data_IF_379465076978
#
_entry.id   IF_379465076978
#
_cell.length_a   1.000
_cell.length_b   1.000
_cell.length_c   1.000
_cell.angle_alpha   90.00
_cell.angle_beta   90.00
_cell.angle_gamma   90.00
#
_symmetry.space_group_name_H-M   'P 1'
#
loop_
_entity.id
_entity.type
_entity.pdbx_description
1 polymer ?
#
# COMPACT_ATOMS: atom_id res chain seq x y z
N UNK A 1 -21.20 2.17 -11.08
CA UNK A 1 -19.89 1.62 -10.06
C UNK A 1 -20.03 -0.10 -9.51
N UNK A 2 -19.59 -1.11 -10.47
CA UNK A 2 -20.48 -2.12 -10.21
C UNK A 2 -18.87 -3.52 -10.28
N UNK A 3 -17.90 -2.73 -10.78
CA UNK A 3 -16.57 -3.56 -11.21
C UNK A 3 -15.79 -3.50 -10.48
N UNK A 4 -14.92 -2.61 -9.48
CA UNK A 4 -13.86 -2.31 -8.47
C UNK A 4 -14.23 -2.88 -6.60
N UNK A 5 -13.95 -4.33 -6.73
CA UNK A 5 -14.14 -4.76 -5.37
C UNK A 5 -12.91 -4.30 -4.48
N UNK A 6 -11.65 -3.76 -4.68
CA UNK A 6 -10.46 -3.32 -4.18
C UNK A 6 -10.14 -1.53 -4.50
N UNK A 7 -9.98 -0.96 -3.60
CA UNK A 7 -9.05 -0.02 -3.57
C UNK A 7 -7.87 -0.12 -3.14
N UNK A 8 -6.85 0.60 -4.01
CA UNK A 8 -5.57 0.24 -4.25
C UNK A 8 -4.72 1.61 -3.32
N UNK A 9 -3.99 1.45 -2.20
CA UNK A 9 -3.07 2.21 -1.45
C UNK A 9 -1.41 1.93 -2.04
N UNK A 10 -1.18 2.03 -2.87
CA UNK A 10 0.63 1.57 -3.40
C UNK A 10 1.59 2.72 -2.73
N UNK A 11 2.28 2.25 -1.85
CA UNK A 11 3.80 2.96 -1.38
C UNK A 11 4.58 2.34 -1.85
N UNK A 12 5.74 2.85 -2.82
CA UNK A 12 6.95 2.26 -3.38
C UNK A 12 8.00 2.44 -2.34
N UNK A 13 9.03 1.80 -2.61
CA UNK A 13 10.28 1.78 -2.04
C UNK A 13 10.76 3.63 -2.07
N UNK A 14 11.67 3.84 -0.85
CA UNK A 14 12.26 5.59 -1.50
C UNK A 14 13.43 5.46 -2.23
N UNK A 15 13.88 4.42 -2.35
CA UNK A 15 15.28 3.96 -3.12
C UNK A 15 14.48 4.41 -4.93
N UNK A 16 13.58 3.91 -5.04
CA UNK A 16 12.84 4.25 -6.50
C UNK A 16 11.56 4.40 -6.63
N UNK A 17 11.21 5.63 -5.67
CA UNK A 17 9.62 6.23 -5.84
C UNK A 17 9.42 6.80 -7.56
N UNK A 18 10.21 6.76 -8.31
CA UNK A 18 9.47 7.66 -9.57
C UNK A 18 9.51 6.50 -10.59
N UNK A 19 10.45 5.44 -10.40
CA UNK A 19 10.26 4.32 -11.31
C UNK A 19 8.82 3.69 -11.29
N UNK A 20 8.19 3.73 -9.95
CA UNK A 20 7.21 3.41 -9.43
C UNK A 20 5.97 4.03 -10.37
N UNK A 21 6.03 5.60 -10.10
CA UNK A 21 5.10 6.37 -10.76
C UNK A 21 5.54 6.29 -12.30
N UNK A 22 5.94 5.95 -12.63
CA UNK A 22 6.60 5.81 -14.17
C UNK A 22 5.75 4.75 -14.74
N UNK A 23 6.23 3.75 -14.00
CA UNK A 23 5.37 2.76 -14.41
C UNK A 23 4.11 2.76 -14.12
N UNK A 24 3.30 3.54 -13.16
CA UNK A 24 1.68 3.24 -12.88
C UNK A 24 0.85 4.67 -14.20
N UNK A 25 1.97 5.48 -14.64
CA UNK A 25 1.40 6.53 -15.49
C UNK A 25 0.06 5.66 -16.44
N UNK A 26 0.39 4.57 -17.09
CA UNK A 26 -0.84 4.14 -17.60
C UNK A 26 -1.82 3.97 -17.17
N UNK A 27 -1.89 3.96 -15.83
CA UNK A 27 -3.39 3.66 -15.31
C UNK A 27 -4.24 4.83 -14.89
N UNK A 28 -3.48 5.86 -15.61
CA UNK A 28 -4.54 7.10 -15.84
C UNK A 28 -4.69 7.54 -17.34
N UNK A 29 -4.46 6.48 -18.14
CA UNK A 29 -4.91 6.11 -19.36
C UNK A 29 -5.88 4.81 -19.38
N UNK A 30 -6.11 4.55 -18.41
CA UNK A 30 -6.90 3.50 -18.14
C UNK A 30 -8.93 4.12 -17.59
N UNK A 31 -9.73 3.27 -17.83
CA UNK A 31 -11.13 3.49 -17.51
C UNK A 31 -11.48 3.32 -16.02
N UNK A 32 -10.18 3.33 -14.85
CA UNK A 32 -10.13 3.19 -14.11
C UNK A 32 -10.79 4.58 -13.07
N UNK A 33 -11.89 4.78 -12.23
CA UNK A 33 -12.67 5.45 -11.62
C UNK A 33 -11.38 6.12 -11.26
N UNK A 34 -11.93 7.41 -10.79
CA UNK A 34 -10.63 8.83 -9.37
C UNK A 34 -10.64 7.83 -8.12
N UNK A 35 -9.79 7.63 -7.75
CA UNK A 35 -9.10 7.19 -6.40
C UNK A 35 -9.18 5.23 -6.39
N UNK A 36 -9.40 4.74 -7.07
CA UNK A 36 -9.46 3.17 -7.39
C UNK A 36 -7.73 2.91 -6.79
N UNK A 37 -6.54 3.35 -7.63
CA UNK A 37 -5.56 3.19 -7.38
C UNK A 37 -4.74 4.82 -6.48
N UNK A 38 -3.84 5.06 -5.74
CA UNK A 38 -3.90 6.02 -4.96
C UNK A 38 -2.12 5.08 -5.13
N UNK A 39 -1.20 6.20 -5.15
CA UNK A 39 0.03 5.67 -4.99
C UNK A 39 0.83 6.72 -4.31
N UNK A 40 1.44 6.62 -2.90
CA UNK A 40 1.87 7.76 -2.54
C UNK A 40 3.63 7.20 -2.09
N UNK A 41 4.19 7.60 -2.46
CA UNK A 41 5.57 8.04 -2.24
C UNK A 41 5.65 8.48 -0.27
N UNK A 42 6.69 7.78 0.07
CA UNK A 42 7.02 8.35 1.75
C UNK A 42 8.21 7.54 2.59
N UNK A 43 7.85 7.95 3.28
CA UNK A 43 8.89 6.87 4.39
C UNK A 43 8.91 5.81 4.82
N UNK A 44 9.15 4.66 4.97
CA UNK A 44 9.20 3.40 5.47
C UNK A 44 8.21 3.14 6.56
N UNK A 45 9.08 4.13 8.06
CA UNK A 45 9.20 3.85 9.24
C UNK A 45 7.90 4.91 9.77
N UNK A 46 7.64 6.13 8.66
CA UNK A 46 6.50 7.01 9.32
C UNK A 46 4.78 6.32 8.36
N UNK A 47 5.30 6.37 6.71
CA UNK A 47 4.02 6.13 5.75
C UNK A 47 3.58 4.72 5.82
N UNK A 48 4.74 3.91 5.96
CA UNK A 48 4.25 1.93 6.08
C UNK A 48 3.89 2.06 7.64
N UNK A 49 4.50 2.59 8.74
CA UNK A 49 3.23 2.43 10.01
C UNK A 49 1.61 3.27 9.70
N UNK A 50 1.73 4.17 8.74
CA UNK A 50 0.52 4.62 9.09
C UNK A 50 -0.51 4.46 8.25
N UNK A 51 0.29 3.50 7.13
CA UNK A 51 -1.11 2.09 6.20
C UNK A 51 -1.40 1.32 7.04
N UNK A 52 -0.42 0.23 7.94
CA UNK A 52 -0.42 -0.40 8.47
C UNK A 52 -0.99 -0.21 9.81
N UNK A 53 -1.21 0.36 10.57
CA UNK A 53 -2.30 1.29 11.53
C UNK A 53 -3.47 1.85 11.08
N UNK A 54 -4.05 2.10 9.76
CA UNK A 54 -4.62 3.22 9.66
C UNK A 54 -6.23 2.44 9.68
N UNK A 55 -7.50 2.72 10.39
CA UNK A 55 -8.57 2.15 10.55
C UNK A 55 -9.46 1.71 9.74
N UNK A 56 -8.67 2.20 8.37
CA UNK A 56 -9.91 1.96 7.01
C UNK A 56 -9.31 1.34 6.19
N UNK A 57 -8.26 0.33 6.37
CA UNK A 57 -7.67 -0.39 5.40
C UNK A 57 -7.52 -2.15 5.94
N UNK A 58 -7.87 -2.66 5.18
CA UNK A 58 -8.84 -4.01 5.40
C UNK A 58 -7.32 -4.87 5.49
N UNK A 59 -6.54 -4.91 4.95
CA UNK A 59 -5.30 -5.56 4.35
C UNK A 59 -4.22 -5.06 4.06
N UNK A 60 -3.09 -5.50 4.53
CA UNK A 60 -1.74 -4.81 4.36
C UNK A 60 -0.90 -5.74 3.08
N UNK A 61 -0.53 -5.81 1.98
CA UNK A 61 0.58 -6.47 1.64
C UNK A 61 1.88 -6.07 1.21
N UNK A 62 3.03 -6.88 1.95
CA UNK A 62 4.16 -6.20 1.52
C UNK A 62 5.21 -7.71 1.11
N UNK A 63 6.53 -6.95 0.56
CA UNK A 63 7.28 -7.96 -0.20
C UNK A 63 8.05 -8.33 0.83
N UNK A 64 8.92 -7.21 1.67
CA UNK A 64 9.45 -7.49 2.93
C UNK A 64 8.72 -7.34 4.12
N UNK A 65 9.78 -9.31 5.12
CA UNK A 65 9.17 -9.39 5.73
C UNK A 65 9.37 -8.35 7.41
N UNK A 66 10.09 -7.78 7.41
CA UNK A 66 11.27 -7.08 8.37
C UNK A 66 10.44 -5.84 8.67
N UNK A 67 9.36 -5.36 7.78
CA UNK A 67 9.14 -4.01 8.21
C UNK A 67 7.42 -4.11 8.72
N UNK A 68 7.00 -5.11 8.51
CA UNK A 68 5.43 -5.27 9.13
C UNK A 68 5.13 -5.87 10.78
N UNK A 69 6.47 -6.54 10.54
CA UNK A 69 6.55 -7.64 12.53
C UNK A 69 6.59 -6.22 13.24
N UNK A 70 7.36 -5.35 12.83
CA UNK A 70 7.44 -4.33 13.81
C UNK A 70 6.36 -3.58 14.12
N UNK A 71 5.27 -2.97 13.22
CA UNK A 71 4.10 -2.04 13.32
C UNK A 71 3.22 -2.77 13.39
N UNK A 72 3.23 -4.59 13.79
CA UNK A 72 1.86 -4.88 14.41
C UNK A 72 1.96 -5.00 15.92
N UNK A 73 3.05 -5.11 15.94
CA UNK A 73 3.31 -5.52 17.26
C UNK A 73 3.14 -4.05 18.64
N UNK A 74 3.02 -3.25 17.77
CA UNK A 74 2.76 -1.36 18.30
C UNK A 74 0.95 -1.63 18.59
N UNK A 75 0.08 -2.30 17.56
CA UNK A 75 -0.95 -1.62 17.47
C UNK A 75 -1.88 -2.90 18.02
N UNK A 76 -3.07 -2.59 18.86
CA UNK A 76 -4.56 -3.14 19.43
C UNK A 76 -5.10 -4.12 18.55
N UNK A 77 -5.10 -3.74 17.16
CA UNK A 77 -5.66 -3.82 16.23
C UNK A 77 -5.11 -5.47 15.41
N UNK A 78 -6.08 -6.56 15.41
CA UNK A 78 -5.80 -8.02 14.71
C UNK A 78 -5.19 -7.21 13.08
N UNK A 79 -4.78 -6.65 12.20
CA UNK A 79 -5.08 -6.83 10.93
C UNK A 79 -4.64 -8.29 9.84
N UNK A 80 -5.20 -8.26 8.94
CA UNK A 80 -4.74 -9.60 8.01
C UNK A 80 -3.99 -8.80 7.34
N UNK A 81 -2.56 -8.84 7.85
CA UNK A 81 -0.87 -8.84 7.02
C UNK A 81 -1.37 -9.94 6.55
N UNK A 82 -0.68 -10.51 5.19
CA UNK A 82 0.12 -11.36 4.06
C UNK A 82 0.69 -10.51 3.40
N UNK A 83 2.19 -10.88 4.15
CA UNK A 83 3.82 -11.10 3.68
C UNK A 83 3.11 -11.97 2.31
N UNK A 84 3.31 -11.44 1.41
CA UNK A 84 3.82 -12.00 0.33
C UNK A 84 5.24 -12.36 -0.26
N UNK A 85 5.77 -13.39 -0.02
CA UNK A 85 7.60 -14.14 -0.28
C UNK A 85 7.54 -14.13 -1.11
N UNK A 86 8.55 -13.96 -2.11
CA UNK A 86 9.29 -14.12 -3.01
C UNK A 86 10.57 -14.27 -2.43
#
# INVERSE_FOLDING_TARGET
MKYFSQLIVLKPTEQAPLSALYCAAPIKETDFPPGVVNIIPGDGSECGYAIAVHAHIDKVACTSPVEIKTFTNKTKKKMNVKCMIE
#
